data_IF_538801932740
#
_entry.id   IF_538801932740
#
_cell.length_a   1.000
_cell.length_b   1.000
_cell.length_c   1.000
_cell.angle_alpha   90.00
_cell.angle_beta   90.00
_cell.angle_gamma   90.00
#
_symmetry.space_group_name_H-M   'P 1'
#
loop_
_entity.id
_entity.type
_entity.pdbx_description
1 polymer ?
#
# COMPACT_ATOMS: atom_id res chain seq x y z
N UNK A 1 18.88 -14.76 -6.07
CA UNK A 1 17.86 -13.76 -6.09
C UNK A 1 17.64 -12.98 -7.23
N UNK A 2 18.14 -12.93 -8.26
CA UNK A 2 18.53 -12.31 -9.47
C UNK A 2 17.52 -13.36 -10.83
N UNK A 3 17.48 -13.97 -10.62
CA UNK A 3 16.25 -14.49 -11.87
C UNK A 3 15.12 -14.47 -10.99
N UNK A 4 14.44 -13.85 -9.78
CA UNK A 4 13.52 -13.82 -9.47
C UNK A 4 12.80 -12.48 -10.64
N UNK A 5 13.75 -11.51 -10.36
CA UNK A 5 14.20 -10.10 -10.82
C UNK A 5 13.81 -9.95 -12.19
N UNK A 6 14.33 -10.96 -13.09
CA UNK A 6 14.26 -11.13 -14.36
C UNK A 6 12.80 -11.75 -14.85
N UNK A 7 12.23 -12.87 -14.04
CA UNK A 7 11.32 -13.46 -14.16
C UNK A 7 9.80 -12.22 -14.33
N UNK A 8 9.48 -11.27 -12.61
CA UNK A 8 8.57 -10.52 -12.98
C UNK A 8 8.63 -9.37 -14.16
N UNK A 9 10.08 -9.23 -14.33
CA UNK A 9 9.97 -7.58 -15.29
C UNK A 9 9.60 -8.57 -16.54
N UNK A 10 10.00 -9.86 -16.93
CA UNK A 10 9.42 -10.45 -18.29
C UNK A 10 7.82 -10.67 -18.15
N UNK A 11 7.33 -10.64 -17.17
CA UNK A 11 5.76 -11.32 -16.73
C UNK A 11 5.38 -9.80 -17.33
N UNK A 12 5.14 -8.83 -16.62
CA UNK A 12 5.05 -7.32 -17.02
C UNK A 12 4.78 -7.08 -18.06
N UNK A 13 6.38 -6.98 -19.65
CA UNK A 13 6.14 -7.09 -20.27
C UNK A 13 4.76 -7.89 -21.24
N UNK A 14 4.90 -9.10 -20.67
CA UNK A 14 4.13 -9.78 -21.41
C UNK A 14 2.76 -9.58 -21.45
N UNK A 15 2.57 -9.03 -20.02
CA UNK A 15 1.08 -8.74 -19.96
C UNK A 15 0.53 -7.50 -20.76
N UNK A 16 1.53 -6.14 -20.69
CA UNK A 16 1.55 -4.94 -22.28
C UNK A 16 1.55 -5.85 -23.35
N UNK A 17 1.68 -6.69 -23.36
CA UNK A 17 1.66 -7.18 -24.78
C UNK A 17 0.13 -7.97 -25.31
N UNK A 18 -0.73 -7.74 -23.97
CA UNK A 18 -2.07 -8.28 -23.70
C UNK A 18 -2.25 -10.14 -23.34
N UNK A 19 -1.33 -10.65 -22.84
CA UNK A 19 -1.55 -11.91 -22.00
C UNK A 19 -1.76 -12.33 -21.25
N UNK A 20 -2.96 -12.47 -21.25
CA UNK A 20 -3.55 -12.91 -20.20
C UNK A 20 -3.29 -14.37 -18.89
N UNK A 21 -2.00 -14.97 -19.21
CA UNK A 21 -1.50 -15.30 -17.95
C UNK A 21 -0.42 -15.08 -17.00
N UNK A 22 0.32 -14.29 -18.16
CA UNK A 22 1.02 -13.14 -17.63
C UNK A 22 0.06 -12.01 -16.31
N UNK A 23 -1.17 -11.63 -16.72
CA UNK A 23 -1.68 -11.02 -16.18
C UNK A 23 -2.19 -11.62 -14.84
N UNK A 24 -2.41 -12.59 -15.12
CA UNK A 24 -3.39 -13.98 -13.98
C UNK A 24 -1.67 -13.83 -12.95
N UNK A 25 -0.61 -14.08 -13.17
CA UNK A 25 0.61 -14.33 -12.33
C UNK A 25 1.08 -13.46 -11.89
N UNK A 26 0.40 -11.91 -12.43
CA UNK A 26 0.93 -11.08 -11.70
C UNK A 26 -0.04 -10.27 -10.38
N UNK A 27 -1.00 -10.76 -10.91
CA UNK A 27 -2.36 -10.65 -9.97
C UNK A 27 -2.16 -11.59 -8.58
N UNK A 28 -1.81 -12.85 -9.26
CA UNK A 28 -1.50 -13.76 -7.73
C UNK A 28 -0.40 -13.37 -7.03
N UNK A 29 0.98 -12.83 -7.57
CA UNK A 29 1.90 -12.08 -7.30
C UNK A 29 1.82 -11.47 -6.29
N UNK A 30 0.94 -10.11 -6.84
CA UNK A 30 0.30 -8.79 -5.78
C UNK A 30 -0.43 -9.61 -4.78
N UNK A 31 -1.51 -10.18 -4.85
CA UNK A 31 -2.44 -10.97 -4.25
C UNK A 31 -1.71 -11.48 -3.32
N UNK A 32 -0.46 -12.33 -3.12
CA UNK A 32 0.63 -12.94 -2.24
C UNK A 32 0.83 -12.02 -0.97
N UNK A 33 1.63 -11.05 -1.73
CA UNK A 33 2.57 -10.08 -1.33
C UNK A 33 1.48 -9.21 -0.37
N UNK A 34 0.34 -8.85 -0.40
CA UNK A 34 -0.69 -8.21 -0.09
C UNK A 34 -1.27 -8.69 1.03
N UNK A 35 -1.68 -10.28 1.10
CA UNK A 35 -1.53 -11.38 2.40
C UNK A 35 -1.04 -11.21 3.12
N UNK A 36 0.38 -11.21 2.56
CA UNK A 36 1.71 -10.89 3.82
C UNK A 36 1.61 -10.06 4.69
N UNK A 37 1.64 -8.92 3.81
CA UNK A 37 1.61 -7.52 4.44
C UNK A 37 0.38 -7.45 5.68
N UNK A 38 -0.50 -7.64 5.32
CA UNK A 38 -1.79 -7.77 6.18
C UNK A 38 -1.84 -8.87 6.78
N UNK A 39 -1.22 -9.95 6.77
CA UNK A 39 -0.62 -10.70 7.80
C UNK A 39 0.03 -10.15 9.08
N UNK A 40 1.25 -9.48 8.51
CA UNK A 40 1.71 -9.13 9.21
C UNK A 40 1.97 -7.65 10.07
N UNK A 41 1.12 -7.05 9.57
CA UNK A 41 0.19 -5.99 10.51
C UNK A 41 -0.69 -6.25 11.26
N UNK A 42 -1.33 -7.76 11.26
CA UNK A 42 -2.08 -8.29 12.22
C UNK A 42 -1.61 -8.49 13.42
N UNK A 43 -0.17 -9.11 12.86
CA UNK A 43 0.70 -9.75 14.15
C UNK A 43 0.84 -8.41 14.83
N UNK A 44 1.98 -7.51 14.43
CA UNK A 44 2.03 -6.61 15.48
C UNK A 44 0.92 -5.74 16.00
N UNK A 45 -0.09 -5.69 15.22
CA UNK A 45 -1.67 -4.93 15.67
C UNK A 45 -1.78 -6.13 17.25
N UNK A 46 -1.79 -7.23 16.80
CA UNK A 46 -2.42 -8.36 18.03
C UNK A 46 -1.45 -8.01 19.24
N UNK A 47 -0.12 -7.82 19.20
CA UNK A 47 1.22 -7.74 19.74
C UNK A 47 0.75 -6.67 21.06
N UNK A 48 0.13 -5.33 19.84
CA UNK A 48 0.12 -4.30 20.44
C UNK A 48 -1.60 -3.56 21.09
N UNK A 49 -2.56 -4.61 20.53
CA UNK A 49 -3.49 -4.41 20.87
C UNK A 49 -4.18 -5.81 21.13
N UNK A 50 -4.01 -6.72 21.90
CA UNK A 50 -4.36 -8.23 21.39
C UNK A 50 -5.51 -8.55 20.07
N UNK A 51 -5.84 -10.06 20.87
CA UNK A 51 -5.43 -10.94 19.73
C UNK A 51 -7.50 -10.66 19.69
N UNK A 52 -8.45 -10.07 20.51
CA UNK A 52 -9.87 -9.71 20.57
C UNK A 52 -10.14 -8.48 19.63
N UNK A 53 -9.67 -7.28 18.83
CA UNK A 53 -9.84 -6.79 17.99
C UNK A 53 -10.66 -7.19 16.41
N UNK A 54 -12.29 -6.73 16.45
CA UNK A 54 -12.78 -7.47 15.22
C UNK A 54 -12.34 -6.73 14.19
N UNK A 55 -11.52 -5.67 14.41
CA UNK A 55 -11.06 -4.68 13.05
C UNK A 55 -10.19 -5.95 12.10
N UNK A 56 -9.56 -7.03 13.14
CA UNK A 56 -8.40 -7.85 12.36
C UNK A 56 -9.27 -9.14 11.32
N UNK A 57 -10.41 -8.97 11.55
CA UNK A 57 -10.91 -10.52 10.87
C UNK A 57 -12.01 -9.78 9.35
N UNK A 58 -12.30 -8.45 9.62
CA UNK A 58 -13.27 -7.62 8.76
C UNK A 58 -11.75 -7.40 7.75
N UNK A 59 -10.64 -7.41 8.04
CA UNK A 59 -9.64 -6.75 7.27
C UNK A 59 -8.62 -7.84 6.40
N UNK A 60 -8.98 -9.27 6.47
CA UNK A 60 -8.98 -10.33 5.47
C UNK A 60 -9.74 -10.28 4.39
N UNK A 61 -10.98 -10.05 4.66
CA UNK A 61 -12.47 -9.74 3.42
C UNK A 61 -11.65 -8.64 2.55
N UNK A 62 -11.90 -7.58 3.90
CA UNK A 62 -11.23 -6.05 3.23
C UNK A 62 -9.99 -6.52 2.27
N UNK A 63 -9.08 -6.68 2.80
CA UNK A 63 -7.36 -7.44 2.47
C UNK A 63 -7.97 -7.93 0.67
N UNK A 64 -8.84 -8.82 0.44
CA UNK A 64 -9.07 -9.64 -0.71
C UNK A 64 -10.08 -8.72 -1.67
N UNK A 65 -10.73 -7.99 -1.06
CA UNK A 65 -11.69 -7.05 -2.11
C UNK A 65 -10.56 -6.01 -2.35
N UNK A 66 -10.08 -5.43 -1.44
CA UNK A 66 -9.05 -4.47 -2.30
C UNK A 66 -7.87 -4.95 -3.12
N UNK A 67 -7.46 -5.66 -2.99
CA UNK A 67 -6.67 -6.78 -4.20
C UNK A 67 -7.58 -6.73 -5.61
N UNK A 68 -8.87 -7.32 -5.48
CA UNK A 68 -9.38 -8.03 -6.52
C UNK A 68 -9.75 -6.34 -7.31
N UNK A 69 -10.16 -5.09 -6.26
CA UNK A 69 -10.48 -3.74 -6.53
C UNK A 69 -9.08 -2.87 -7.51
N UNK A 70 -8.11 -3.24 -6.71
CA UNK A 70 -6.93 -2.75 -7.06
C UNK A 70 -6.79 -3.48 -8.32
N UNK A 71 -7.01 -4.38 -8.51
CA UNK A 71 -6.48 -5.46 -9.77
C UNK A 71 -7.80 -5.02 -11.18
N UNK A 72 -8.83 -4.70 -10.91
CA UNK A 72 -10.02 -4.13 -11.77
C UNK A 72 -9.44 -2.60 -12.18
N UNK A 73 -9.13 -1.61 -11.13
CA UNK A 73 -8.57 -0.48 -11.49
C UNK A 73 -7.25 -0.52 -12.39
N UNK A 74 -6.30 -1.71 -12.16
CA UNK A 74 -5.37 -1.83 -12.66
C UNK A 74 -5.38 -2.11 -14.09
N UNK A 75 -5.88 -3.27 -14.31
CA UNK A 75 -6.51 -3.69 -15.63
C UNK A 75 -6.90 -2.95 -16.54
N UNK A 76 -7.64 -1.93 -16.17
CA UNK A 76 -8.76 -0.79 -16.97
C UNK A 76 -7.55 0.38 -16.69
N UNK A 77 -6.62 0.42 -16.12
CA UNK A 77 -5.98 1.91 -16.57
C UNK A 77 -5.15 1.53 -17.87
N UNK A 78 -4.07 2.63 -18.36
CA UNK A 78 -3.04 2.27 -19.45
C UNK A 78 -1.63 2.11 -18.97
N UNK A 79 -1.19 0.87 -19.29
CA UNK A 79 -0.28 0.07 -18.70
C UNK A 79 0.78 0.36 -19.56
N UNK A 80 0.77 0.87 -20.06
CA UNK A 80 1.74 1.75 -21.00
C UNK A 80 3.09 2.18 -20.27
N UNK A 81 2.79 2.51 -19.21
CA UNK A 81 3.61 3.38 -18.12
C UNK A 81 4.72 2.34 -17.22
N UNK A 82 3.89 1.01 -17.30
CA UNK A 82 4.19 -0.32 -16.42
C UNK A 82 5.67 -0.71 -16.65
N UNK A 83 6.94 -0.11 -17.57
CA UNK A 83 8.47 -0.32 -17.80
C UNK A 83 8.86 -1.63 -16.78
N UNK A 84 8.53 -1.60 -15.79
CA UNK A 84 9.66 -1.91 -14.86
C UNK A 84 9.22 -2.36 -13.66
N UNK A 85 9.42 -3.32 -12.96
CA UNK A 85 10.19 -3.92 -11.42
C UNK A 85 9.53 -2.70 -10.32
N UNK A 86 10.17 -1.79 -10.76
CA UNK A 86 9.99 -0.16 -9.88
C UNK A 86 8.84 0.41 -9.89
N UNK A 87 8.58 0.60 -11.22
CA UNK A 87 7.21 1.30 -11.52
C UNK A 87 5.79 0.13 -11.39
N UNK A 88 6.05 -0.73 -10.96
CA UNK A 88 4.84 -1.84 -11.01
C UNK A 88 4.64 -1.78 -9.24
N UNK A 89 5.75 -2.08 -8.31
CA UNK A 89 5.21 -1.68 -6.77
C UNK A 89 5.01 -0.79 -6.36
N UNK A 90 5.45 0.93 -7.36
CA UNK A 90 5.34 2.04 -6.99
C UNK A 90 3.70 2.60 -7.32
N UNK A 91 2.88 2.06 -8.63
CA UNK A 91 1.44 1.88 -8.89
C UNK A 91 0.61 1.01 -7.66
N UNK A 92 1.42 -0.35 -7.42
CA UNK A 92 0.58 -0.89 -6.27
C UNK A 92 0.71 -0.51 -5.02
N UNK A 93 1.08 0.08 -4.86
CA UNK A 93 1.84 0.98 -3.29
C UNK A 93 0.19 2.02 -3.69
N UNK A 94 0.34 2.85 -5.09
CA UNK A 94 -0.74 3.51 -5.25
C UNK A 94 -1.71 3.20 -5.18
N UNK A 95 -2.59 2.60 -5.77
CA UNK A 95 -3.58 1.69 -5.61
C UNK A 95 -3.94 1.04 -4.26
N UNK A 96 -3.29 0.68 -3.36
CA UNK A 96 -3.58 0.46 -1.84
C UNK A 96 -3.66 1.63 -1.14
N UNK A 97 -2.99 2.43 -1.58
CA UNK A 97 -3.16 3.59 -0.81
C UNK A 97 -5.25 4.52 -0.84
N UNK A 98 -5.38 4.44 -2.42
CA UNK A 98 -6.32 5.04 -2.80
C UNK A 98 -7.49 3.57 -2.25
N UNK A 99 -7.22 2.58 -2.51
CA UNK A 99 -8.61 2.03 -1.94
C UNK A 99 -8.36 1.84 -0.20
N UNK A 100 -7.45 2.20 0.72
CA UNK A 100 -7.61 2.14 1.89
C UNK A 100 -8.23 3.41 2.60
N UNK A 101 -8.09 4.75 1.73
CA UNK A 101 -8.70 6.16 1.84
C UNK A 101 -9.81 5.90 1.06
N UNK A 102 -10.22 5.46 0.27
CA UNK A 102 -11.89 5.13 0.08
C UNK A 102 -12.69 4.29 0.66
N UNK A 103 -12.42 3.20 1.03
CA UNK A 103 -13.00 2.72 2.72
C UNK A 103 -13.05 3.43 3.28
N UNK A 104 -12.18 4.15 3.68
CA UNK A 104 -12.10 5.56 5.60
C UNK A 104 -12.97 6.47 4.73
N UNK A 105 -13.42 6.92 3.63
CA UNK A 105 -14.62 7.97 3.08
C UNK A 105 -15.59 7.28 2.93
N UNK A 106 -16.10 5.97 2.75
CA UNK A 106 -17.10 5.43 2.76
C UNK A 106 -17.52 5.34 3.97
N UNK A 107 -16.46 4.74 5.04
CA UNK A 107 -17.39 4.35 6.40
C UNK A 107 -17.65 5.89 6.81
N UNK A 108 -16.80 6.88 6.53
CA UNK A 108 -17.27 8.34 6.77
C UNK A 108 -18.31 8.59 6.38
N UNK A 109 -18.94 8.11 4.94
CA UNK A 109 -20.25 8.96 4.71
C UNK A 109 -21.51 7.94 4.93
N UNK A 110 -21.36 6.84 4.97
CA UNK A 110 -22.09 5.71 5.84
C UNK A 110 -22.57 6.28 7.45
N UNK A 111 -21.71 7.01 8.22
CA UNK A 111 -22.23 7.59 9.08
C UNK A 111 -22.80 8.54 9.01
N UNK A 112 -22.82 9.47 7.78
CA UNK A 112 -23.91 10.45 8.30
C UNK A 112 -25.78 10.41 7.45
N UNK A 113 -25.19 8.73 7.19
CA UNK A 113 -26.48 8.19 7.18
C UNK A 113 -27.53 7.45 7.81
N UNK A 114 -26.75 6.89 9.18
CA UNK A 114 -26.57 5.85 9.84
C UNK A 114 -26.81 6.57 11.27
N UNK A 115 -28.39 6.47 11.94
CA UNK A 115 -28.79 6.84 13.27
C UNK A 115 -28.08 6.54 14.24
N UNK A 116 -27.45 5.53 14.37
CA UNK A 116 -26.16 4.50 15.45
C UNK A 116 -24.60 4.99 15.40
N UNK A 117 -23.98 5.31 16.33
CA UNK A 117 -23.20 6.22 16.25
C UNK A 117 -21.95 5.16 16.31
N UNK A 118 -20.85 5.00 15.62
CA UNK A 118 -19.29 3.88 15.82
C UNK A 118 -18.96 4.65 17.37
N UNK A 119 -18.33 3.96 17.86
CA UNK A 119 -17.19 3.98 18.83
C UNK A 119 -16.50 5.18 18.91
N UNK A 120 -16.16 5.97 19.67
CA UNK A 120 -15.28 7.29 19.32
C UNK A 120 -14.11 7.25 18.89
N UNK A 121 -13.46 6.35 19.65
CA UNK A 121 -11.82 5.84 18.69
C UNK A 121 -11.86 5.63 17.60
N UNK A 122 -12.48 4.53 16.70
CA UNK A 122 -12.87 4.30 15.38
C UNK A 122 -12.91 5.59 14.57
N UNK A 123 -13.68 6.38 15.35
CA UNK A 123 -14.36 8.07 14.72
C UNK A 123 -13.13 8.94 14.27
N UNK A 124 -11.96 8.79 15.29
CA UNK A 124 -11.02 9.61 15.82
C UNK A 124 -9.89 9.18 14.65
N UNK A 125 -9.96 8.00 14.68
CA UNK A 125 -8.86 7.22 13.33
C UNK A 125 -9.16 7.19 12.04
N UNK A 126 -10.37 7.42 11.93
CA UNK A 126 -10.74 7.21 10.25
C UNK A 126 -10.79 8.78 9.36
N UNK A 127 -11.04 10.04 11.04
CA UNK A 127 -10.84 10.90 10.42
C UNK A 127 -8.88 11.23 9.99
N UNK A 128 -8.27 10.95 11.27
CA UNK A 128 -6.71 11.02 11.32
C UNK A 128 -6.56 10.27 9.72
N UNK A 129 -6.96 9.30 9.36
CA UNK A 129 -6.57 8.50 8.48
C UNK A 129 -6.64 9.35 6.84
N UNK A 130 -7.70 10.10 6.82
CA UNK A 130 -8.30 10.59 5.55
C UNK A 130 -7.24 12.17 5.76
N UNK A 131 -6.97 12.67 7.16
CA UNK A 131 -6.13 14.00 6.89
C UNK A 131 -4.59 13.24 6.69
N UNK A 132 -4.27 12.35 7.34
CA UNK A 132 -2.43 11.71 7.21
C UNK A 132 -2.86 11.79 5.67
N UNK A 133 -3.55 11.26 4.48
CA UNK A 133 -3.68 11.04 3.28
C UNK A 133 -3.41 12.31 2.60
N UNK A 134 -3.78 13.31 2.80
CA UNK A 134 -3.82 15.14 2.28
C UNK A 134 -2.02 15.70 2.97
N UNK A 135 -1.77 14.62 4.06
CA UNK A 135 -0.52 15.28 4.19
C UNK A 135 1.07 13.96 3.19
N UNK A 136 0.06 13.37 3.45
CA UNK A 136 0.88 12.50 2.08
C UNK A 136 1.24 12.91 0.62
N UNK A 137 -0.24 13.37 0.17
CA UNK A 137 0.45 13.57 -1.03
C UNK A 137 0.84 15.13 -1.23
N UNK A 138 1.14 16.16 -0.34
CA UNK A 138 1.88 17.30 -0.30
C UNK A 138 3.53 16.80 0.28
N UNK A 139 4.17 15.83 0.79
CA UNK A 139 4.91 14.90 0.93
C UNK A 139 5.15 14.16 -0.49
N UNK A 140 4.20 13.52 -0.93
CA UNK A 140 5.04 13.15 -2.03
C UNK A 140 5.41 14.33 -3.20
N UNK A 141 4.73 15.05 -3.18
CA UNK A 141 5.12 16.01 -4.39
C UNK A 141 6.77 16.99 -3.70
N UNK A 142 6.59 16.65 -2.54
CA UNK A 142 8.05 17.65 -2.41
C UNK A 142 9.23 17.05 -2.08
N UNK A 143 8.66 15.52 -1.47
CA UNK A 143 9.89 14.51 -1.59
C UNK A 143 9.42 13.11 -2.01
N UNK A 144 9.58 13.23 -3.28
CA UNK A 144 9.03 11.92 -3.87
C UNK A 144 9.57 10.81 -3.81
N UNK A 145 11.44 10.58 -3.34
CA UNK A 145 12.19 9.78 -3.55
C UNK A 145 11.39 8.95 -1.99
N UNK A 146 11.56 9.82 -0.46
CA UNK A 146 11.12 9.73 0.76
C UNK A 146 9.49 8.94 0.44
N UNK A 147 9.03 9.49 -0.04
CA UNK A 147 7.80 9.18 -0.76
C UNK A 147 7.46 7.77 -0.91
N UNK A 148 8.39 7.07 -1.98
CA UNK A 148 8.34 6.09 -2.94
C UNK A 148 9.13 5.23 -1.45
N UNK A 149 10.01 5.32 -0.53
CA UNK A 149 10.30 4.53 0.32
C UNK A 149 9.60 4.42 1.21
N UNK A 150 8.63 5.16 2.08
CA UNK A 150 7.38 5.25 2.65
C UNK A 150 6.81 3.94 2.23
N UNK A 151 6.28 4.66 0.98
CA UNK A 151 5.34 3.67 0.29
C UNK A 151 5.78 2.37 0.25
N UNK A 152 6.60 1.77 -0.18
CA UNK A 152 7.27 0.54 -0.23
C UNK A 152 7.87 -0.25 0.89
N UNK A 153 7.83 0.44 1.75
CA UNK A 153 8.05 0.42 3.48
C UNK A 153 6.68 0.00 4.27
N UNK A 154 5.89 0.82 4.13
CA UNK A 154 4.47 0.42 4.68
C UNK A 154 3.39 -0.12 3.93
N UNK A 155 2.92 0.28 2.66
CA UNK A 155 2.05 -0.24 1.86
C UNK A 155 2.43 -1.81 1.22
N UNK A 156 3.91 -1.81 0.83
CA UNK A 156 4.09 -3.08 0.35
C UNK A 156 5.19 -4.09 1.30
N UNK A 157 5.76 -3.64 2.37
CA UNK A 157 6.02 -4.48 3.76
C UNK A 157 7.62 -4.63 2.93
N UNK A 158 8.18 -3.92 2.29
CA UNK A 158 9.92 -4.43 1.72
C UNK A 158 10.31 -4.21 2.99
N UNK A 159 11.57 -4.75 2.88
CA UNK A 159 12.78 -4.68 4.10
C UNK A 159 13.39 -3.63 3.22
N UNK A 160 14.43 -3.02 4.15
CA UNK A 160 15.51 -1.87 3.73
C UNK A 160 16.54 -2.35 2.36
N UNK A 161 16.64 -3.65 2.47
CA UNK A 161 17.47 -4.35 1.30
C UNK A 161 16.76 -3.87 -0.05
N UNK A 162 15.94 -4.93 0.20
CA UNK A 162 14.73 -5.02 -0.82
C UNK A 162 14.43 -3.29 -1.82
N UNK A 163 13.81 -2.26 -0.90
CA UNK A 163 13.51 -1.28 -1.30
C UNK A 163 14.99 -0.49 -1.93
N UNK A 164 15.87 -0.81 -1.21
CA UNK A 164 17.65 0.02 -1.81
C UNK A 164 17.90 -0.41 -3.03
N UNK A 165 17.61 -1.87 -3.45
CA UNK A 165 17.60 -2.68 -4.57
C UNK A 165 16.69 -2.08 -5.84
N UNK A 166 15.21 -1.52 -5.47
CA UNK A 166 14.77 -1.46 -6.16
C UNK A 166 14.51 -0.13 -6.62
N UNK A 167 14.99 0.81 -5.63
CA UNK A 167 15.28 2.31 -5.65
C UNK A 167 16.77 2.67 -6.36
N UNK A 168 17.54 1.36 -6.62
CA UNK A 168 19.05 1.96 -7.06
C UNK A 168 19.91 2.95 -6.27
N UNK A 169 19.62 2.36 -5.00
CA UNK A 169 20.34 3.07 -3.80
C UNK A 169 21.00 2.30 -2.75
N UNK A 170 21.45 2.97 -2.16
CA UNK A 170 22.36 2.35 0.02
C UNK A 170 21.13 1.84 0.59
N UNK A 171 21.49 1.04 1.44
CA UNK A 171 20.81 0.61 2.32
C UNK A 171 20.51 1.38 3.38
N UNK A 172 21.70 2.62 3.77
CA UNK A 172 21.83 3.57 4.40
C UNK A 172 21.07 4.92 4.31
N UNK A 173 21.15 4.91 3.29
CA UNK A 173 20.06 6.02 2.67
C UNK A 173 18.89 5.51 2.89
N UNK A 174 18.07 4.68 2.53
CA UNK A 174 16.77 4.31 2.82
C UNK A 174 16.30 4.49 4.15
N UNK A 175 17.46 4.47 5.29
CA UNK A 175 16.76 4.24 6.36
C UNK A 175 17.15 6.03 6.40
N UNK A 176 17.84 6.52 6.68
CA UNK A 176 17.65 8.31 6.47
C UNK A 176 16.00 8.88 5.94
N UNK A 177 16.08 8.28 4.65
CA UNK A 177 15.14 8.44 3.95
C UNK A 177 13.32 8.27 4.73
N UNK A 178 13.42 7.05 5.38
CA UNK A 178 12.45 6.43 5.96
C UNK A 178 12.19 7.75 7.69
N UNK A 179 13.69 7.80 8.06
CA UNK A 179 13.81 8.34 9.32
C UNK A 179 12.96 9.80 8.85
N UNK A 180 13.70 10.90 8.04
CA UNK A 180 13.08 11.86 7.22
C UNK A 180 11.88 12.06 7.33
N UNK A 181 11.12 10.82 6.46
CA UNK A 181 9.56 10.74 6.44
C UNK A 181 8.92 11.03 7.75
N UNK A 182 9.40 9.79 8.69
CA UNK A 182 8.62 9.79 10.04
C UNK A 182 8.52 10.95 10.71
N UNK A 183 9.43 11.88 10.66
CA UNK A 183 9.99 13.18 11.82
C UNK A 183 8.76 14.01 10.46
N UNK A 184 8.93 14.58 9.61
CA UNK A 184 8.32 15.57 8.71
C UNK A 184 6.84 15.28 8.74
N UNK A 185 6.27 13.45 8.84
CA UNK A 185 4.84 13.76 8.85
C UNK A 185 4.23 14.10 10.47
N UNK A 186 5.36 13.42 11.61
CA UNK A 186 4.79 13.68 12.94
C UNK A 186 4.75 15.12 12.90
N UNK A 187 5.91 16.44 12.32
CA UNK A 187 5.71 17.43 12.68
C UNK A 187 4.72 18.15 11.74
N UNK A 188 3.50 17.49 11.06
CA UNK A 188 2.50 18.21 10.53
C UNK A 188 1.31 17.29 10.39
N UNK A 189 1.31 16.44 11.35
CA UNK A 189 0.14 15.73 11.93
C UNK A 189 0.17 16.05 13.86
N UNK A 190 0.92 16.74 14.25
CA UNK A 190 0.91 17.06 15.22
C UNK A 190 0.02 18.83 15.42
#
# INVERSE_FOLDING_TARGET
MKTVSSQLTQIIRQWQAGDKQAESQLYQFAYLQLRHIAQQERERSAEKYGTENQVLADSVNSTTALIHDAYLKMSNSDLSEITSKRAFFLMAAKVMRQILIDNARALQAQKRQQVTPLPHEQDEKIEQLIIMDKVLDNFSIRYPRQSNALKLKYLMGMKNEEISELLECSASLIEKDLKFSRCWLQSRMA
#
